data_IF_444915737946
#
_entry.id   IF_444915737946
#
_cell.length_a   1.000
_cell.length_b   1.000
_cell.length_c   1.000
_cell.angle_alpha   90.00
_cell.angle_beta   90.00
_cell.angle_gamma   90.00
#
_symmetry.space_group_name_H-M   'P 1'
#
loop_
_entity.id
_entity.type
_entity.pdbx_description
1 polymer ?
#
# COMPACT_ATOMS: atom_id res chain seq x y z
N UNK A 1 -24.58 3.22 -8.74
CA UNK A 1 -24.47 4.36 -9.05
C UNK A 1 -23.15 4.93 -7.70
N UNK A 2 -22.31 5.21 -8.38
CA UNK A 2 -21.14 5.98 -7.83
C UNK A 2 -21.54 7.74 -8.09
N UNK A 3 -22.42 8.37 -7.08
CA UNK A 3 -22.42 9.69 -6.99
C UNK A 3 -20.84 10.08 -6.96
N UNK A 4 -20.58 11.39 -7.55
CA UNK A 4 -19.03 12.06 -6.89
C UNK A 4 -19.77 13.00 -5.86
N UNK A 5 -19.42 13.04 -4.88
CA UNK A 5 -19.83 13.81 -3.44
C UNK A 5 -19.26 15.05 -3.90
N UNK A 6 -18.18 15.01 -3.78
CA UNK A 6 -17.25 16.60 -4.04
C UNK A 6 -16.26 16.06 -5.24
N UNK A 7 -15.32 17.03 -5.34
CA UNK A 7 -14.10 17.45 -6.16
C UNK A 7 -13.55 18.01 -5.05
N UNK A 8 -12.23 17.94 -4.53
CA UNK A 8 -11.38 18.32 -3.32
C UNK A 8 -10.56 18.60 -4.78
N UNK A 9 -10.41 19.80 -5.06
CA UNK A 9 -9.06 20.81 -5.41
C UNK A 9 -8.53 21.47 -5.00
N UNK A 10 -7.58 21.28 -4.54
CA UNK A 10 -6.64 22.33 -3.78
C UNK A 10 -6.64 23.59 -4.57
N UNK A 11 -6.54 24.20 -3.35
CA UNK A 11 -6.41 25.77 -4.60
C UNK A 11 -4.77 26.39 -4.24
N UNK A 12 -4.44 26.26 -5.19
CA UNK A 12 -2.91 26.80 -6.28
C UNK A 12 -1.59 25.81 -5.80
N UNK A 13 -2.30 24.58 -5.75
CA UNK A 13 -0.95 23.37 -5.87
C UNK A 13 -0.65 23.07 -7.25
N UNK A 14 0.47 22.87 -7.59
CA UNK A 14 0.96 22.19 -8.88
C UNK A 14 2.06 20.92 -8.32
N UNK A 15 1.09 20.98 -6.73
CA UNK A 15 1.51 19.22 -6.10
C UNK A 15 0.74 18.42 -6.16
N UNK A 16 2.02 17.49 -6.96
CA UNK A 16 1.16 15.79 -6.76
C UNK A 16 1.05 15.51 -5.66
N UNK A 17 0.49 14.37 -5.17
CA UNK A 17 0.18 13.23 -3.80
C UNK A 17 0.02 12.32 -4.00
N UNK A 18 0.92 11.06 -3.49
CA UNK A 18 1.06 9.73 -3.54
C UNK A 18 -0.25 9.14 -2.47
N UNK A 19 -0.30 10.06 -1.39
CA UNK A 19 -1.53 9.09 -0.67
C UNK A 19 -2.12 10.53 0.01
N UNK A 20 -3.90 9.88 0.61
CA UNK A 20 -4.21 10.78 1.15
C UNK A 20 -5.16 10.04 2.16
N UNK A 21 -5.21 10.66 3.38
CA UNK A 21 -6.31 9.91 4.35
C UNK A 21 -7.22 10.83 4.73
N UNK A 22 -8.68 10.74 5.48
CA UNK A 22 -9.25 11.64 6.44
C UNK A 22 -9.41 11.27 7.83
N UNK A 23 -9.09 12.00 8.59
CA UNK A 23 -9.44 12.09 10.05
C UNK A 23 -10.46 13.28 10.63
N UNK A 24 -11.66 12.77 10.97
CA UNK A 24 -12.83 14.12 11.22
C UNK A 24 -12.64 15.02 10.17
N UNK A 25 -12.74 16.20 9.94
CA UNK A 25 -12.98 16.88 8.96
C UNK A 25 -11.39 17.59 8.50
N UNK A 26 -10.47 17.12 8.51
CA UNK A 26 -9.16 17.11 8.21
C UNK A 26 -8.55 16.17 7.22
N UNK A 27 -8.05 16.26 5.87
CA UNK A 27 -7.47 15.75 4.92
C UNK A 27 -6.23 15.95 5.44
N UNK A 28 -5.32 14.89 5.42
CA UNK A 28 -3.90 14.77 5.41
C UNK A 28 -3.46 14.18 3.93
N UNK A 29 -2.74 14.78 3.30
CA UNK A 29 -1.93 14.59 1.96
C UNK A 29 -0.65 14.00 1.92
N UNK A 30 -0.05 13.11 1.69
CA UNK A 30 1.40 12.57 1.10
C UNK A 30 2.09 13.53 -0.40
N UNK A 31 2.74 14.47 0.06
CA UNK A 31 3.31 14.87 -1.32
C UNK A 31 4.21 13.43 -1.87
N UNK A 32 3.76 13.47 -3.11
CA UNK A 32 4.80 12.89 -4.58
C UNK A 32 6.11 13.19 -4.43
N UNK A 33 6.55 14.84 -4.13
CA UNK A 33 8.05 15.67 -4.62
C UNK A 33 8.52 15.90 -3.18
N UNK A 34 9.64 16.02 -2.63
CA UNK A 34 9.96 16.05 -1.35
C UNK A 34 11.03 17.40 -1.96
N UNK A 35 10.77 18.36 -1.58
CA UNK A 35 12.25 19.19 -1.54
C UNK A 35 13.47 18.82 -1.28
N UNK A 36 13.37 18.93 0.55
CA UNK A 36 14.39 18.94 1.39
C UNK A 36 14.18 17.97 2.49
N UNK A 37 12.80 18.10 3.05
CA UNK A 37 12.78 17.34 4.20
C UNK A 37 11.33 16.73 4.07
N UNK A 38 10.74 15.83 4.51
CA UNK A 38 9.42 14.82 4.45
C UNK A 38 8.29 15.95 4.75
N UNK A 39 7.10 15.93 4.39
CA UNK A 39 6.37 16.55 5.27
C UNK A 39 4.92 15.98 4.41
N UNK A 40 3.81 16.31 5.49
CA UNK A 40 2.41 16.06 5.15
C UNK A 40 1.92 17.72 5.23
N UNK A 41 0.90 17.68 3.83
CA UNK A 41 0.01 19.16 3.95
C UNK A 41 -1.26 18.28 4.47
N UNK A 42 -1.65 19.55 5.39
CA UNK A 42 -3.35 19.69 5.84
C UNK A 42 -4.44 20.29 5.19
N UNK A 43 -5.55 20.00 5.11
CA UNK A 43 -6.76 20.23 4.08
C UNK A 43 -7.83 20.01 4.98
N UNK A 44 -8.51 21.16 5.33
CA UNK A 44 -10.09 20.43 5.48
C UNK A 44 -10.69 19.99 4.23
N UNK A 45 -11.91 18.96 4.66
CA UNK A 45 -12.84 18.82 4.10
C UNK A 45 -13.56 19.68 3.44
N UNK A 46 -13.97 20.91 3.37
CA UNK A 46 -13.84 21.54 1.98
C UNK A 46 -12.51 22.07 1.09
N UNK A 47 -11.68 21.19 1.29
CA UNK A 47 -10.22 21.73 0.04
C UNK A 47 -9.69 22.97 0.39
N UNK A 48 -9.64 23.48 1.85
CA UNK A 48 -8.35 25.03 2.17
C UNK A 48 -7.62 24.04 2.83
N UNK A 49 -6.33 24.65 2.19
CA UNK A 49 -5.43 24.60 3.06
C UNK A 49 -4.81 25.16 4.33
N UNK A 50 -4.62 24.36 5.50
CA UNK A 50 -4.66 24.64 6.59
C UNK A 50 -2.72 24.98 6.83
N UNK A 51 -2.28 24.01 6.56
CA UNK A 51 -0.69 24.24 7.11
C UNK A 51 0.19 22.73 6.48
N UNK A 52 1.61 22.69 6.26
CA UNK A 52 2.30 22.20 5.90
C UNK A 52 3.16 21.56 7.47
N UNK A 53 3.18 19.87 7.94
CA UNK A 53 3.57 19.61 9.42
C UNK A 53 5.14 19.34 8.52
N UNK A 54 5.96 19.25 9.23
CA UNK A 54 7.42 18.19 8.53
C UNK A 54 7.68 17.22 9.73
N UNK A 55 7.80 16.09 9.04
CA UNK A 55 8.30 15.20 9.39
C UNK A 55 9.85 15.04 10.26
N UNK A 56 9.66 15.35 11.44
CA UNK A 56 11.49 15.03 12.35
C UNK A 56 11.93 13.68 11.35
N UNK A 57 13.11 12.93 10.99
CA UNK A 57 13.82 12.30 10.23
C UNK A 57 15.21 12.08 9.79
N UNK A 58 16.03 11.81 10.80
CA UNK A 58 17.28 11.83 10.72
C UNK A 58 17.70 11.45 9.46
N UNK A 59 16.92 10.66 8.81
CA UNK A 59 16.82 10.17 7.26
C UNK A 59 16.87 10.76 6.21
N UNK A 60 17.68 11.24 6.10
CA UNK A 60 18.32 11.73 4.15
C UNK A 60 17.15 11.54 3.09
N UNK A 61 16.71 12.68 3.00
CA UNK A 61 15.76 12.32 1.82
C UNK A 61 16.23 12.25 0.37
N UNK A 62 16.57 11.22 -0.23
CA UNK A 62 17.40 10.61 -1.03
C UNK A 62 16.55 11.84 -2.23
N UNK A 63 16.97 12.30 -3.23
CA UNK A 63 16.28 13.05 -4.37
C UNK A 63 17.13 12.78 -5.34
N UNK A 64 16.20 11.81 -6.32
CA UNK A 64 16.51 10.92 -7.72
C UNK A 64 16.91 12.49 -8.59
N UNK A 65 17.88 12.54 -8.32
CA UNK A 65 18.30 13.56 -9.15
C UNK A 65 17.67 13.99 -10.80
N UNK A 66 16.73 14.95 -11.34
CA UNK A 66 15.63 15.58 -11.87
C UNK A 66 16.17 15.40 -13.09
N UNK A 67 16.28 14.25 -13.60
CA UNK A 67 16.31 13.62 -15.51
C UNK A 67 15.32 12.46 -15.47
N UNK A 68 13.85 13.10 -16.08
CA UNK A 68 12.95 12.10 -16.33
C UNK A 68 12.27 11.00 -15.55
N UNK A 69 10.87 11.15 -15.02
CA UNK A 69 10.51 10.33 -14.46
C UNK A 69 10.51 9.95 -13.00
N UNK A 70 9.73 10.51 -12.12
CA UNK A 70 9.77 10.42 -11.15
C UNK A 70 8.64 8.52 -10.84
N UNK A 71 9.52 7.36 -11.01
CA UNK A 71 9.08 6.38 -10.92
C UNK A 71 8.63 5.93 -9.49
N UNK A 72 7.59 6.39 -8.83
CA UNK A 72 7.07 5.70 -7.93
C UNK A 72 6.67 4.42 -7.91
N UNK A 73 7.88 3.65 -7.07
CA UNK A 73 8.13 2.09 -6.88
C UNK A 73 6.58 1.77 -5.79
N UNK A 74 6.04 2.81 -5.19
CA UNK A 74 4.69 2.55 -4.59
C UNK A 74 3.11 2.59 -5.56
N UNK A 75 2.63 1.58 -5.91
CA UNK A 75 2.04 1.73 -6.75
C UNK A 75 0.73 1.64 -5.77
N UNK A 76 1.02 0.97 -4.39
CA UNK A 76 -0.61 1.25 -3.41
C UNK A 76 -0.47 2.45 -2.93
N UNK A 77 -1.48 2.85 -2.08
CA UNK A 77 -1.45 3.55 -0.76
C UNK A 77 -0.49 3.73 0.61
N UNK A 78 -0.14 4.85 0.57
CA UNK A 78 1.09 5.15 1.63
C UNK A 78 0.62 5.65 2.94
N UNK A 79 -0.93 5.60 3.18
CA UNK A 79 -1.81 6.19 3.82
C UNK A 79 -3.04 5.42 4.38
N UNK A 80 -2.91 5.07 5.50
CA UNK A 80 -4.21 4.41 6.15
C UNK A 80 -4.94 5.05 7.53
N UNK A 81 -6.40 5.24 7.34
CA UNK A 81 -6.81 5.47 8.72
C UNK A 81 -7.12 4.17 10.08
N UNK A 82 -6.70 4.45 10.85
CA UNK A 82 -7.29 3.81 12.07
C UNK A 82 -7.69 4.06 13.51
N UNK A 83 -8.98 3.97 13.73
CA UNK A 83 -9.66 5.20 14.93
C UNK A 83 -9.18 6.39 15.09
N UNK A 84 -8.77 7.05 15.72
CA UNK A 84 -8.80 8.53 15.70
C UNK A 84 -7.03 8.92 15.16
N UNK A 85 -6.36 7.84 14.41
CA UNK A 85 -4.96 8.50 13.59
C UNK A 85 -5.07 7.75 12.21
N UNK A 86 -4.16 8.13 11.60
CA UNK A 86 -3.79 7.94 10.34
C UNK A 86 -2.74 8.03 10.51
N UNK A 87 -2.12 6.48 9.97
CA UNK A 87 -0.82 5.71 9.58
C UNK A 87 -0.55 6.61 8.19
N UNK A 88 0.87 7.02 7.83
CA UNK A 88 1.46 6.67 6.57
C UNK A 88 3.20 6.68 6.50
N UNK A 89 3.51 6.30 5.97
CA UNK A 89 4.89 6.32 5.20
C UNK A 89 5.19 6.69 3.76
N UNK A 90 6.55 6.98 4.00
CA UNK A 90 7.33 7.22 2.82
C UNK A 90 8.41 6.31 2.34
N UNK A 91 8.45 6.51 0.95
CA UNK A 91 9.34 5.61 -0.12
C UNK A 91 10.78 5.80 0.90
N UNK A 92 11.36 4.81 0.82
CA UNK A 92 13.11 4.44 1.39
C UNK A 92 12.92 4.57 2.87
N UNK A 93 12.06 4.46 3.30
CA UNK A 93 11.60 4.68 5.28
C UNK A 93 11.24 3.30 6.15
N UNK A 94 12.39 2.76 6.58
CA UNK A 94 11.23 1.54 7.44
C UNK A 94 10.70 2.06 8.66
N UNK A 95 10.07 3.06 8.26
CA UNK A 95 9.02 3.98 9.56
C UNK A 95 7.57 4.13 8.90
N UNK A 96 6.67 3.75 10.01
CA UNK A 96 5.27 3.91 9.82
C UNK A 96 5.09 4.96 10.97
N UNK A 97 4.82 6.83 10.48
CA UNK A 97 4.03 7.60 11.13
C UNK A 97 2.61 7.66 11.47
N UNK A 98 2.38 7.92 12.28
CA UNK A 98 0.83 8.33 13.10
C UNK A 98 0.81 9.57 13.28
N UNK A 99 -0.67 10.02 12.33
CA UNK A 99 -0.89 11.28 12.79
C UNK A 99 -1.73 11.45 13.69
N UNK A 100 -2.55 11.98 14.82
CA UNK A 100 -2.83 12.29 15.84
C UNK A 100 -3.14 13.47 16.63
N UNK A 101 -4.37 14.17 16.57
CA UNK A 101 -5.03 15.23 17.51
C UNK A 101 -3.70 16.63 16.79
N UNK A 102 -3.00 16.87 15.89
CA UNK A 102 -2.35 17.72 15.63
C UNK A 102 -0.29 17.34 15.55
N UNK A 103 -0.18 16.09 15.95
CA UNK A 103 1.09 16.00 16.46
C UNK A 103 1.54 14.51 15.23
N UNK A 104 2.73 14.57 15.19
CA UNK A 104 2.99 13.38 13.94
C UNK A 104 4.27 12.57 15.26
N UNK A 105 4.40 11.37 15.00
CA UNK A 105 5.51 10.21 15.72
C UNK A 105 5.78 9.26 14.78
N UNK A 106 6.83 8.68 15.33
CA UNK A 106 6.90 7.26 14.77
C UNK A 106 6.04 5.98 15.55
N UNK A 107 5.37 5.49 14.85
CA UNK A 107 4.70 4.24 15.48
C UNK A 107 4.92 3.21 15.63
N UNK A 108 5.82 3.08 14.22
CA UNK A 108 6.74 1.67 13.94
C UNK A 108 8.09 1.88 13.09
N UNK A 109 8.72 1.28 13.86
CA UNK A 109 9.88 0.71 13.26
C UNK A 109 10.23 -0.67 13.08
N UNK A 110 10.73 -0.40 11.45
CA UNK A 110 10.49 -2.18 10.63
C UNK A 110 12.32 -2.18 10.31
N UNK A 111 12.58 -3.64 11.08
CA UNK A 111 13.80 -3.77 10.84
C UNK A 111 13.88 -5.09 9.79
N UNK A 112 14.24 -4.59 8.37
CA UNK A 112 14.75 -5.79 7.75
C UNK A 112 15.98 -6.16 7.55
N UNK A 113 16.84 -5.58 8.63
CA UNK A 113 18.01 -6.00 8.95
C UNK A 113 18.73 -5.74 7.52
N UNK A 114 19.54 -6.30 6.80
CA UNK A 114 20.42 -6.67 5.43
C UNK A 114 19.08 -6.66 3.87
N UNK A 115 18.37 -6.44 4.61
CA UNK A 115 17.43 -6.60 3.34
C UNK A 115 16.71 -5.30 3.01
N UNK A 116 16.94 -4.47 4.25
CA UNK A 116 16.80 -2.81 4.05
C UNK A 116 17.18 -2.50 2.47
N UNK A 117 17.19 -2.15 1.63
CA UNK A 117 18.24 -1.32 0.39
C UNK A 117 19.29 -0.49 1.02
N UNK A 118 20.38 -0.78 0.72
CA UNK A 118 21.82 0.17 1.60
C UNK A 118 21.68 1.21 0.68
N UNK A 119 21.88 2.25 2.35
CA UNK A 119 22.04 3.46 1.44
C UNK A 119 22.51 4.05 0.65
N UNK A 120 23.66 3.59 0.17
CA UNK A 120 25.01 3.86 -0.63
C UNK A 120 24.43 3.59 -1.84
N UNK A 121 23.44 2.53 -2.22
CA UNK A 121 22.44 2.32 -3.38
C UNK A 121 21.81 3.67 -3.60
N UNK A 122 20.81 4.51 -2.85
CA UNK A 122 20.52 5.48 -3.00
C UNK A 122 21.20 6.74 -3.14
N UNK A 123 22.08 6.62 -3.11
CA UNK A 123 23.18 8.33 -3.16
C UNK A 123 23.89 7.94 -3.99
N UNK A 124 23.68 6.96 -5.16
CA UNK A 124 24.46 6.45 -6.53
C UNK A 124 23.24 7.26 -7.15
N UNK A 125 23.63 7.62 -8.65
CA UNK A 125 22.61 7.97 -9.25
C UNK A 125 22.50 6.49 -10.34
N UNK A 126 21.67 5.69 -9.67
CA UNK A 126 21.35 5.17 -10.13
C UNK A 126 20.07 4.86 -11.15
N UNK A 127 20.34 4.28 -12.17
CA UNK A 127 18.66 4.70 -13.01
C UNK A 127 17.60 4.13 -12.01
N UNK A 128 16.45 4.05 -12.13
CA UNK A 128 15.07 3.60 -11.46
C UNK A 128 15.10 2.55 -11.81
N UNK A 129 14.84 1.94 -12.85
CA UNK A 129 14.75 0.71 -13.91
C UNK A 129 15.93 -0.29 -13.46
N UNK A 130 17.33 0.08 -12.92
CA UNK A 130 18.41 -0.85 -12.59
C UNK A 130 18.08 -0.96 -11.16
N UNK A 131 17.40 0.25 -10.14
CA UNK A 131 17.16 0.08 -8.61
C UNK A 131 16.51 -0.91 -8.63
N UNK A 132 15.10 -0.99 -9.33
CA UNK A 132 14.18 -2.26 -9.52
C UNK A 132 15.42 -3.40 -9.69
N UNK A 133 15.62 -3.71 -10.39
CA UNK A 133 16.26 -5.00 -10.97
C UNK A 133 17.17 -5.46 -9.82
N UNK A 134 17.80 -4.73 -9.05
CA UNK A 134 18.88 -4.72 -7.95
C UNK A 134 18.02 -5.02 -7.05
N UNK A 135 16.83 -4.43 -6.61
CA UNK A 135 16.18 -5.04 -5.71
C UNK A 135 15.75 -6.35 -5.85
N UNK A 136 14.62 -6.30 -7.15
CA UNK A 136 14.49 -7.63 -7.64
C UNK A 136 15.03 -9.07 -6.55
N UNK A 137 16.47 -8.53 -7.80
CA UNK A 137 17.65 -9.90 -7.21
C UNK A 137 18.11 -9.94 -6.07
N UNK A 138 18.11 -8.80 -5.14
CA UNK A 138 18.91 -9.08 -3.55
C UNK A 138 17.83 -9.14 -2.90
N UNK A 139 16.49 -8.80 -2.94
CA UNK A 139 15.02 -9.51 -2.36
C UNK A 139 15.19 -7.76 -1.56
N UNK A 140 15.87 -6.78 -1.87
CA UNK A 140 15.62 -5.28 -0.92
C UNK A 140 14.33 -5.06 -0.97
N UNK A 141 13.82 -4.29 0.41
CA UNK A 141 12.88 -3.54 0.45
C UNK A 141 13.09 -2.31 0.80
N UNK A 142 12.41 -1.30 -0.47
CA UNK A 142 12.25 -0.33 -0.55
C UNK A 142 11.13 0.94 -0.29
N UNK A 143 9.84 -0.02 -0.12
CA UNK A 143 8.72 0.68 -0.02
C UNK A 143 7.78 -0.09 0.98
N UNK A 144 7.16 0.70 1.87
CA UNK A 144 6.27 0.17 2.38
C UNK A 144 4.52 0.62 1.83
N UNK A 145 3.08 -0.05 1.80
CA UNK A 145 2.68 0.09 1.06
C UNK A 145 1.08 -0.16 1.87
N UNK A 146 -0.70 0.09 1.07
CA UNK A 146 -1.45 -0.73 1.64
C UNK A 146 -1.52 -1.18 2.94
N UNK A 147 -0.97 0.06 4.09
CA UNK A 147 -0.81 -0.37 5.85
C UNK A 147 -2.52 -0.36 6.04
N UNK A 148 -2.64 -1.62 6.66
CA UNK A 148 -3.98 -1.95 7.53
C UNK A 148 -3.74 -1.84 9.19
N UNK A 149 -4.58 -1.53 9.53
CA UNK A 149 -3.73 -1.67 11.27
C UNK A 149 -5.32 -2.03 11.96
N UNK A 150 -5.64 -3.32 12.92
CA UNK A 150 -6.67 -3.59 13.66
C UNK A 150 -6.46 -3.44 14.78
N UNK A 151 -6.71 -3.94 15.80
CA UNK A 151 -6.53 -3.89 17.58
C UNK A 151 -5.26 -5.34 17.27
N UNK A 152 -5.31 -6.49 16.92
CA UNK A 152 -4.62 -7.44 16.97
C UNK A 152 -3.19 -7.53 15.90
N UNK A 153 -3.39 -6.98 14.81
CA UNK A 153 -2.63 -6.84 13.63
C UNK A 153 -2.53 -5.37 12.83
N UNK A 154 -0.91 -5.30 12.52
CA UNK A 154 -0.47 -4.83 10.97
C UNK A 154 -0.97 -5.47 10.20
N UNK A 155 -0.94 -5.27 9.01
CA UNK A 155 -1.01 -5.75 7.85
C UNK A 155 -0.05 -4.61 6.90
N UNK A 156 0.80 -4.88 5.92
CA UNK A 156 1.44 -4.12 5.03
C UNK A 156 1.85 -4.80 3.98
N UNK A 157 2.22 -4.02 2.65
CA UNK A 157 2.75 -4.69 1.55
C UNK A 157 4.29 -4.36 1.70
N UNK A 158 5.09 -4.49 1.16
CA UNK A 158 6.13 -4.26 0.29
C UNK A 158 6.79 -4.18 -0.78
N UNK A 159 7.58 -3.86 -1.33
CA UNK A 159 7.68 -4.23 -3.08
C UNK A 159 7.73 -5.29 -3.59
N UNK A 160 7.94 -6.58 -2.92
CA UNK A 160 8.12 -8.10 -3.45
C UNK A 160 7.45 -9.55 -1.98
N UNK A 161 6.47 -8.51 -1.06
CA UNK A 161 5.67 -9.03 0.35
C UNK A 161 4.43 -8.87 0.99
N UNK A 162 3.96 -9.57 1.29
CA UNK A 162 3.43 -8.67 3.07
C UNK A 162 3.74 -9.15 4.03
N UNK A 163 3.78 -8.14 4.90
CA UNK A 163 4.31 -8.20 6.40
C UNK A 163 2.82 -8.19 6.96
N UNK A 164 2.68 -9.43 8.08
CA UNK A 164 1.81 -9.22 8.95
C UNK A 164 2.64 -9.19 10.46
N UNK A 165 2.89 -8.09 11.10
CA UNK A 165 3.05 -7.96 12.75
C UNK A 165 1.51 -8.84 13.57
N UNK A 166 1.76 -9.58 14.61
CA UNK A 166 0.79 -9.56 15.39
C UNK A 166 1.17 -9.11 16.59
N UNK A 167 0.22 -8.09 16.86
CA UNK A 167 0.19 -7.19 17.72
C UNK A 167 0.72 -8.20 19.48
N UNK A 168 -0.13 -9.60 19.44
CA UNK A 168 -0.78 -9.99 20.29
C UNK A 168 0.50 -11.38 21.18
N UNK A 169 1.01 -11.51 19.86
CA UNK A 169 2.25 -12.45 20.07
C UNK A 169 3.89 -11.74 20.08
N UNK A 170 3.92 -10.21 19.56
CA UNK A 170 4.88 -9.52 19.02
C UNK A 170 5.44 -10.07 17.96
N UNK A 171 5.13 -10.97 16.79
CA UNK A 171 5.62 -11.39 16.08
C UNK A 171 5.96 -11.07 14.71
N UNK A 172 6.62 -10.50 13.89
CA UNK A 172 6.44 -10.65 12.39
C UNK A 172 7.00 -11.74 11.50
N UNK A 173 5.71 -11.87 10.24
CA UNK A 173 5.79 -13.15 9.40
C UNK A 173 5.76 -12.16 7.77
N UNK A 174 6.50 -12.64 7.40
CA UNK A 174 6.85 -12.19 6.03
C UNK A 174 5.91 -13.72 4.84
N UNK A 175 5.04 -13.19 4.27
CA UNK A 175 3.83 -13.89 2.99
C UNK A 175 4.41 -13.59 1.86
N UNK A 176 4.90 -14.09 0.82
CA UNK A 176 4.75 -13.84 -0.63
C UNK A 176 3.56 -13.86 -1.31
N UNK A 177 2.58 -14.33 -0.63
CA UNK A 177 1.14 -14.20 -1.13
C UNK A 177 -0.05 -14.35 -0.46
N UNK A 178 -0.58 -13.97 -0.41
CA UNK A 178 -2.24 -13.94 0.21
C UNK A 178 -3.04 -14.55 -0.78
N UNK A 179 -3.67 -15.78 -0.47
CA UNK A 179 -4.09 -17.16 -1.08
C UNK A 179 -5.82 -17.16 -0.55
N UNK A 180 -6.57 -16.84 -1.49
CA UNK A 180 -8.31 -17.45 -1.22
C UNK A 180 -8.27 -18.88 -1.16
N UNK A 181 -8.89 -18.69 0.21
CA UNK A 181 -8.86 -20.09 0.41
C UNK A 181 -9.84 -20.96 -0.37
N UNK A 182 -10.95 -20.68 -0.88
CA UNK A 182 -12.10 -21.51 -1.97
C UNK A 182 -11.29 -21.56 -3.28
N UNK A 183 -11.15 -20.18 -3.68
CA UNK A 183 -10.70 -19.98 -5.33
C UNK A 183 -9.52 -20.48 -5.58
N UNK A 184 -8.39 -20.22 -4.70
CA UNK A 184 -6.60 -21.02 -5.01
C UNK A 184 -6.23 -19.40 -5.49
N UNK A 185 -6.97 -18.29 -5.90
CA UNK A 185 -6.14 -17.15 -6.47
C UNK A 185 -5.48 -16.29 -5.74
N UNK A 186 -4.11 -16.01 -6.07
CA UNK A 186 -3.04 -15.22 -5.57
C UNK A 186 -3.62 -14.01 -5.43
N UNK A 187 -3.48 -13.13 -4.02
CA UNK A 187 -3.76 -11.88 -4.35
C UNK A 187 -2.37 -10.57 -4.67
N UNK A 188 -2.00 -10.65 -5.43
CA UNK A 188 -0.56 -9.64 -5.41
C UNK A 188 -0.73 -8.47 -4.52
N UNK A 189 -1.54 -7.77 -4.51
CA UNK A 189 -2.12 -6.77 -3.36
C UNK A 189 -3.32 -6.38 -2.95
N UNK A 190 -3.42 -5.74 -1.99
CA UNK A 190 -4.79 -5.14 -1.27
C UNK A 190 -5.36 -3.88 -0.96
N UNK A 191 -6.67 -3.46 -1.15
CA UNK A 191 -7.15 -2.35 -0.45
C UNK A 191 -7.25 -2.62 0.64
N UNK A 192 -6.55 -1.89 2.06
CA UNK A 192 -6.86 -1.44 3.61
C UNK A 192 -9.01 -0.66 3.69
N UNK A 193 -9.37 -1.64 4.03
CA UNK A 193 -10.81 -0.78 4.19
C UNK A 193 -10.63 0.00 5.93
N UNK A 194 -10.54 0.99 5.79
CA UNK A 194 -10.02 1.57 7.03
C UNK A 194 -11.07 1.38 7.97
N UNK A 195 -10.89 1.52 9.47
CA UNK A 195 -11.54 0.98 10.56
C UNK A 195 -12.88 -0.52 10.65
N UNK A 196 -12.17 -1.42 10.08
CA UNK A 196 -12.48 -2.88 9.58
C UNK A 196 -11.42 -3.72 9.45
N UNK A 197 -11.78 -5.13 9.67
CA UNK A 197 -11.04 -6.02 9.72
C UNK A 197 -10.96 -6.83 8.01
N UNK A 198 -11.38 -6.03 6.83
CA UNK A 198 -11.78 -6.32 5.71
C UNK A 198 -9.97 -5.69 4.46
N UNK A 199 -9.93 -6.78 4.29
CA UNK A 199 -9.15 -6.03 2.76
C UNK A 199 -9.91 -6.26 1.40
N UNK A 200 -9.25 -5.62 0.76
CA UNK A 200 -10.66 -5.81 -0.41
C UNK A 200 -9.27 -6.10 -1.95
N UNK A 201 -9.96 -6.62 -2.96
CA UNK A 201 -9.39 -6.79 -3.83
C UNK A 201 -10.16 -6.44 -5.17
N UNK A 202 -9.57 -5.27 -6.46
CA UNK A 202 -10.54 -4.97 -7.29
C UNK A 202 -9.51 -5.35 -8.45
N UNK A 203 -10.41 -6.36 -9.36
CA UNK A 203 -10.02 -7.65 -10.14
C UNK A 203 -10.87 -8.04 -11.64
N UNK A 204 -10.87 -7.48 -12.62
CA UNK A 204 -11.62 -7.30 -13.83
C UNK A 204 -12.29 -8.95 -13.90
N UNK A 205 -13.62 -8.86 -14.70
CA UNK A 205 -14.18 -9.73 -14.30
C UNK A 205 -13.45 -11.18 -15.65
N UNK A 206 -13.34 -10.83 -16.23
CA UNK A 206 -12.09 -11.40 -17.93
C UNK A 206 -11.05 -11.94 -17.11
N UNK A 207 -10.22 -11.17 -16.24
CA UNK A 207 -9.49 -11.61 -15.35
C UNK A 207 -9.26 -12.34 -14.49
N UNK A 208 -10.63 -12.67 -13.39
CA UNK A 208 -10.64 -13.40 -12.65
C UNK A 208 -11.02 -14.51 -12.94
N UNK A 209 -12.04 -15.07 -14.15
CA UNK A 209 -12.21 -15.64 -14.95
C UNK A 209 -11.25 -16.68 -15.57
N UNK A 210 -10.18 -16.07 -15.93
CA UNK A 210 -9.10 -16.63 -16.51
C UNK A 210 -8.32 -17.14 -15.14
N UNK A 211 -7.88 -16.16 -14.15
CA UNK A 211 -7.30 -17.19 -13.17
C UNK A 211 -7.98 -18.76 -12.27
N UNK A 212 -9.41 -18.41 -12.76
CA UNK A 212 -9.96 -19.85 -12.49
C UNK A 212 -9.86 -20.81 -13.22
N UNK A 213 -10.01 -20.73 -14.67
CA UNK A 213 -9.81 -21.42 -14.93
C UNK A 213 -8.40 -22.20 -15.35
N UNK A 214 -7.17 -21.03 -15.37
CA UNK A 214 -5.60 -21.43 -15.11
C UNK A 214 -5.99 -22.20 -14.20
N UNK A 215 -6.16 -22.22 -12.61
CA UNK A 215 -6.20 -22.38 -11.39
C UNK A 215 -7.07 -24.33 -11.64
N UNK A 216 -8.10 -24.35 -12.48
CA UNK A 216 -8.44 -25.17 -12.53
C UNK A 216 -7.78 -26.87 -13.19
N UNK A 217 -7.01 -25.62 -14.35
CA UNK A 217 -5.74 -27.26 -15.16
C UNK A 217 -4.74 -27.24 -14.41
N UNK A 218 -4.02 -26.33 -13.51
CA UNK A 218 -3.38 -27.08 -12.41
C UNK A 218 -3.55 -27.94 -12.05
N UNK A 219 -4.80 -27.81 -11.07
CA UNK A 219 -5.32 -28.69 -9.95
C UNK A 219 -5.44 -30.12 -11.27
N UNK A 220 -6.16 -30.19 -11.82
CA UNK A 220 -6.07 -31.96 -12.95
C UNK A 220 -4.74 -31.99 -12.88
N UNK A 221 -3.90 -31.10 -13.55
CA UNK A 221 -2.60 -31.43 -14.16
C UNK A 221 -1.67 -32.48 -12.43
N UNK A 222 -1.47 -31.92 -11.75
CA UNK A 222 -1.39 -32.06 -10.47
C UNK A 222 -2.26 -33.52 -9.58
N UNK A 223 -3.32 -33.61 -9.55
CA UNK A 223 -4.35 -34.49 -9.18
C UNK A 223 -4.87 -34.03 -7.89
N UNK A 224 -5.09 -32.84 -7.83
CA UNK A 224 -5.65 -31.67 -6.75
C UNK A 224 -7.17 -31.98 -6.47
N UNK A 225 -7.61 -32.43 -5.84
CA UNK A 225 -9.58 -32.18 -5.93
C UNK A 225 -9.85 -30.93 -6.27
N UNK A 226 -10.41 -31.08 -7.37
CA UNK A 226 -10.74 -29.31 -8.21
C UNK A 226 -12.26 -28.97 -7.64
N UNK A 227 -12.53 -28.74 -6.52
CA UNK A 227 -13.73 -27.72 -5.72
C UNK A 227 -13.97 -26.59 -6.74
N UNK A 228 -13.35 -25.81 -7.69
CA UNK A 228 -13.61 -24.81 -8.52
C UNK A 228 -14.62 -24.66 -9.63
N UNK A 229 -15.87 -24.67 -8.59
CA UNK A 229 -17.47 -23.99 -9.53
C UNK A 229 -17.17 -23.26 -10.01
N UNK A 230 -16.69 -22.84 -10.98
CA UNK A 230 -17.08 -21.20 -11.96
C UNK A 230 -18.31 -20.66 -11.66
N UNK A 231 -19.43 -21.76 -12.43
CA UNK A 231 -20.56 -21.58 -12.54
C UNK A 231 -21.46 -20.41 -11.38
N UNK A 232 -20.76 -21.62 -10.32
CA UNK A 232 -21.37 -20.42 -8.69
C UNK A 232 -21.21 -19.22 -8.75
N UNK A 233 -20.35 -18.39 -9.38
CA UNK A 233 -20.35 -16.91 -9.16
C UNK A 233 -21.23 -16.49 -10.14
N UNK A 234 -21.82 -16.58 -10.93
CA UNK A 234 -22.77 -15.93 -12.01
C UNK A 234 -22.16 -15.17 -12.87
N UNK A 235 -20.58 -15.04 -13.09
CA UNK A 235 -19.76 -14.01 -13.66
C UNK A 235 -19.89 -14.33 -14.91
N UNK A 236 -19.78 -13.36 -15.52
CA UNK A 236 -19.61 -13.02 -17.41
C UNK A 236 -18.44 -12.06 -17.31
N UNK A 237 -17.79 -12.22 -18.82
CA UNK A 237 -16.40 -11.79 -18.96
C UNK A 237 -16.57 -10.35 -19.45
N UNK A 238 -18.01 -10.04 -19.43
CA UNK A 238 -18.08 -8.54 -19.61
C UNK A 238 -18.78 -7.63 -18.58
N UNK A 239 -18.73 -8.37 -17.51
CA UNK A 239 -19.16 -7.55 -16.05
C UNK A 239 -18.14 -6.51 -15.57
N UNK A 240 -18.68 -5.92 -15.07
CA UNK A 240 -17.97 -4.65 -14.15
C UNK A 240 -16.87 -5.22 -13.77
N UNK A 241 -15.76 -4.74 -12.74
CA UNK A 241 -14.69 -5.50 -12.05
C UNK A 241 -15.08 -5.68 -10.72
N UNK A 242 -15.18 -6.88 -10.41
CA UNK A 242 -15.54 -7.34 -9.56
C UNK A 242 -14.30 -6.80 -7.94
N UNK A 243 -15.04 -7.02 -6.82
CA UNK A 243 -14.73 -6.66 -5.46
C UNK A 243 -14.68 -7.52 -5.14
N UNK A 244 -13.24 -8.60 -4.63
CA UNK A 244 -13.41 -9.29 -3.83
C UNK A 244 -13.18 -8.85 -2.42
N UNK A 245 -13.98 -9.27 -1.16
CA UNK A 245 -13.59 -8.97 0.17
C UNK A 245 -13.03 -10.40 1.38
N UNK A 246 -11.85 -9.73 1.63
CA UNK A 246 -11.34 -10.79 2.42
C UNK A 246 -11.70 -10.27 3.89
N UNK A 247 -11.86 -11.04 5.22
CA UNK A 247 -12.26 -11.08 6.43
C UNK A 247 -10.99 -11.70 7.34
N UNK A 248 -9.85 -10.54 7.58
CA UNK A 248 -9.05 -11.22 8.53
C UNK A 248 -9.03 -12.11 9.91
N UNK A 249 -8.71 -12.55 10.69
CA UNK A 249 -9.00 -13.47 11.94
C UNK A 249 -9.10 -11.95 12.73
#
# INVERSE_FOLDING_TARGET
FCNLIGLITPKNTKKYYEGFSQIGDTILCVPSEYEEKRNIDIYTVSGEFQETMWVDSDVQTYRMDNQSTTYSFSSGSTMSGFRDEVLFTYSYVPYIYAYRNGNITIKYQLDFGDLWIPSNLLNKRTPANDLQQICMKEGYKIVLENMMETSDFLLLNTNNSFIVYDKTTNRCTEYFSIIHSETGIGMPRFIPIPNSNHIAQAIEANRFLRMLEDRKKINVQYGIANSIDIEKYGIKIDDNPLVILYELP
#
